data_IF_734236963826
#
_entry.id   IF_734236963826
#
_cell.length_a   1.000
_cell.length_b   1.000
_cell.length_c   1.000
_cell.angle_alpha   90.00
_cell.angle_beta   90.00
_cell.angle_gamma   90.00
#
_symmetry.space_group_name_H-M   'P 1'
#
loop_
_entity.id
_entity.type
_entity.pdbx_description
1 polymer ?
#
# COMPACT_ATOMS: atom_id res chain seq x y z
N UNK A 1 14.51 -4.95 12.57
CA UNK A 1 15.14 -4.22 11.76
C UNK A 1 14.18 -2.74 11.49
N UNK A 2 15.43 -1.42 11.43
CA UNK A 2 13.86 -0.25 11.24
C UNK A 2 13.99 -0.14 9.64
N UNK A 3 13.20 0.36 8.62
CA UNK A 3 13.37 0.51 7.58
C UNK A 3 13.77 2.11 7.39
N UNK A 4 14.76 2.14 6.18
CA UNK A 4 14.91 3.40 6.07
C UNK A 4 13.84 4.33 5.27
N UNK A 5 13.41 5.72 6.14
CA UNK A 5 12.49 6.63 5.35
C UNK A 5 12.68 7.58 4.50
N UNK A 6 11.75 7.92 3.65
CA UNK A 6 12.29 8.94 2.80
C UNK A 6 12.58 10.39 3.43
N UNK A 7 13.51 11.37 3.73
CA UNK A 7 13.90 12.38 4.40
C UNK A 7 14.30 13.78 3.78
N UNK A 8 14.67 13.68 1.98
CA UNK A 8 14.05 14.88 1.12
C UNK A 8 14.56 14.58 0.42
N UNK A 9 14.93 15.69 -0.69
CA UNK A 9 15.59 15.97 -2.56
C UNK A 9 14.68 15.06 -3.07
N UNK A 10 13.03 15.59 -2.82
CA UNK A 10 12.30 14.97 -4.15
C UNK A 10 12.25 15.65 -5.44
N UNK A 11 12.94 15.15 -6.60
CA UNK A 11 12.32 15.74 -7.86
C UNK A 11 12.16 14.41 -8.41
N UNK A 12 11.69 15.15 -9.29
CA UNK A 12 10.92 14.32 -11.07
C UNK A 12 11.95 14.02 -12.02
N UNK A 13 11.75 12.69 -12.15
CA UNK A 13 13.36 12.57 -13.30
C UNK A 13 12.52 12.30 -14.50
N UNK A 14 13.25 12.44 -15.58
CA UNK A 14 12.55 12.29 -16.97
C UNK A 14 12.99 11.09 -17.53
N UNK A 15 12.13 10.10 -17.50
CA UNK A 15 11.68 8.40 -17.80
C UNK A 15 13.01 8.16 -18.95
N UNK A 16 14.04 8.05 -18.81
CA UNK A 16 15.07 7.68 -20.06
C UNK A 16 15.39 5.97 -19.33
N UNK A 17 14.91 4.98 -19.64
CA UNK A 17 14.95 3.68 -20.27
C UNK A 17 14.28 2.70 -20.35
N UNK A 18 14.39 1.99 -21.47
CA UNK A 18 13.61 0.73 -21.49
C UNK A 18 14.23 -0.59 -21.07
N UNK A 19 13.98 -1.47 -20.41
CA UNK A 19 14.60 -2.07 -19.63
C UNK A 19 14.18 -3.64 -20.29
N UNK A 20 15.36 -4.26 -20.64
CA UNK A 20 15.76 -5.54 -21.23
C UNK A 20 14.85 -6.69 -20.68
N UNK A 21 14.30 -7.56 -21.72
CA UNK A 21 13.41 -8.96 -21.98
C UNK A 21 14.10 -9.85 -21.15
N UNK A 22 14.06 -10.31 -20.22
CA UNK A 22 14.11 -11.35 -19.18
C UNK A 22 13.28 -12.48 -18.83
N UNK A 23 12.61 -13.45 -19.00
CA UNK A 23 11.20 -14.40 -18.28
C UNK A 23 11.98 -15.34 -17.84
N UNK A 24 11.68 -15.70 -16.61
CA UNK A 24 11.52 -16.34 -16.06
C UNK A 24 10.00 -16.97 -15.31
N UNK A 25 9.36 -17.87 -16.12
CA UNK A 25 8.06 -18.04 -15.19
C UNK A 25 8.05 -18.72 -14.00
N UNK A 26 7.99 -18.18 -12.83
CA UNK A 26 8.39 -18.90 -11.42
C UNK A 26 7.18 -18.72 -10.80
N UNK A 27 6.39 -17.90 -11.24
CA UNK A 27 4.98 -17.43 -10.06
C UNK A 27 3.43 -17.57 -10.91
N UNK A 28 3.72 -18.77 -11.52
CA UNK A 28 2.22 -19.47 -11.84
C UNK A 28 1.36 -19.08 -10.38
N UNK A 29 1.07 -19.68 -9.30
CA UNK A 29 0.53 -19.35 -8.47
C UNK A 29 -0.22 -18.17 -7.43
N UNK A 30 1.21 -17.29 -7.81
CA UNK A 30 0.85 -16.25 -7.35
C UNK A 30 1.34 -14.86 -7.98
N UNK A 31 0.54 -14.40 -8.83
CA UNK A 31 0.57 -13.40 -10.36
C UNK A 31 0.83 -11.70 -8.89
N UNK A 32 2.20 -11.50 -9.50
CA UNK A 32 2.76 -10.35 -9.26
C UNK A 32 2.06 -8.83 -9.34
N UNK A 33 1.99 -7.50 -8.19
CA UNK A 33 1.36 -6.73 -8.86
C UNK A 33 -0.50 -6.71 -8.39
N UNK A 34 -1.04 -7.18 -7.58
CA UNK A 34 -2.03 -7.25 -7.79
C UNK A 34 -2.81 -5.64 -7.87
N UNK A 35 -4.03 -5.93 -8.66
CA UNK A 35 -5.15 -4.58 -8.62
C UNK A 35 -6.12 -4.45 -8.63
N UNK A 36 -6.68 -3.37 -8.23
CA UNK A 36 -7.69 -2.97 -8.22
C UNK A 36 -8.78 -3.79 -9.42
N UNK A 37 -9.38 -4.77 -9.70
CA UNK A 37 -10.09 -4.98 -10.68
C UNK A 37 -11.61 -5.14 -10.63
N UNK A 38 -12.56 -4.55 -11.17
CA UNK A 38 -13.80 -4.54 -11.22
C UNK A 38 -14.25 -6.51 -11.80
N UNK A 39 -14.56 -7.23 -11.22
CA UNK A 39 -15.10 -8.47 -11.32
C UNK A 39 -16.42 -8.42 -12.23
N UNK A 40 -16.89 -8.87 -13.30
CA UNK A 40 -17.32 -9.02 -13.89
C UNK A 40 -18.38 -10.61 -13.83
N UNK A 41 -19.86 -10.52 -14.12
CA UNK A 41 -20.12 -12.03 -13.83
C UNK A 41 -19.70 -13.01 -14.81
N UNK A 42 -19.04 -12.69 -15.73
CA UNK A 42 -17.97 -13.52 -16.61
C UNK A 42 -17.18 -14.10 -16.53
N UNK A 43 -16.39 -13.26 -15.40
CA UNK A 43 -14.87 -13.71 -15.06
C UNK A 43 -15.01 -14.52 -13.40
N UNK A 44 -16.12 -14.90 -13.43
CA UNK A 44 -16.91 -16.30 -12.47
C UNK A 44 -16.42 -17.58 -12.71
N UNK A 45 -15.98 -18.53 -11.82
CA UNK A 45 -15.73 -19.22 -12.36
C UNK A 45 -16.76 -20.37 -12.54
N UNK A 46 -17.50 -21.38 -13.14
CA UNK A 46 -18.70 -22.13 -13.54
C UNK A 46 -19.16 -22.36 -12.42
N UNK A 47 -18.69 -22.83 -11.40
CA UNK A 47 -19.29 -22.93 -10.11
C UNK A 47 -19.91 -21.84 -8.75
N UNK A 48 -18.87 -20.53 -9.08
CA UNK A 48 -19.68 -20.02 -8.60
C UNK A 48 -20.88 -19.06 -9.27
N UNK A 49 -20.92 -19.07 -10.29
CA UNK A 49 -22.32 -19.01 -11.63
C UNK A 49 -23.51 -19.36 -11.10
N UNK A 50 -23.01 -20.86 -10.90
CA UNK A 50 -24.24 -21.91 -10.64
C UNK A 50 -24.81 -21.38 -9.16
N UNK A 51 -24.00 -21.11 -7.60
CA UNK A 51 -23.88 -21.02 -6.59
C UNK A 51 -25.16 -19.44 -6.58
N UNK A 52 -24.12 -18.64 -7.41
CA UNK A 52 -24.86 -17.24 -7.40
C UNK A 52 -26.44 -17.34 -8.06
N UNK A 53 -26.83 -18.06 -8.82
CA UNK A 53 -28.05 -18.17 -9.42
C UNK A 53 -29.17 -19.64 -8.37
N UNK A 54 -28.35 -20.22 -7.95
CA UNK A 54 -29.65 -20.93 -6.64
C UNK A 54 -29.65 -20.11 -5.49
N UNK A 55 -29.08 -19.24 -5.06
CA UNK A 55 -29.14 -18.43 -3.96
C UNK A 55 -29.38 -16.98 -4.39
N UNK A 56 -30.06 -16.73 -5.33
CA UNK A 56 -30.35 -15.34 -6.04
C UNK A 56 -29.69 -13.87 -5.58
N UNK A 57 -28.25 -13.71 -5.33
CA UNK A 57 -27.72 -12.72 -5.28
C UNK A 57 -27.26 -12.05 -6.24
N UNK A 58 -28.09 -11.23 -6.11
CA UNK A 58 -28.77 -10.15 -6.95
C UNK A 58 -27.65 -8.96 -7.28
N UNK A 59 -27.12 -8.30 -6.36
CA UNK A 59 -26.58 -7.16 -5.56
C UNK A 59 -24.86 -7.16 -5.75
N UNK A 60 -24.53 -8.31 -6.09
CA UNK A 60 -22.77 -8.78 -5.64
C UNK A 60 -21.96 -8.07 -6.71
N UNK A 61 -22.29 -7.62 -7.50
CA UNK A 61 -21.51 -7.78 -8.93
C UNK A 61 -22.48 -6.25 -9.75
N UNK A 62 -21.37 -5.81 -10.41
CA UNK A 62 -20.23 -5.56 -10.63
C UNK A 62 -19.24 -5.18 -9.22
N UNK A 63 -18.50 -5.50 -8.68
CA UNK A 63 -17.61 -5.12 -7.88
C UNK A 63 -16.11 -5.17 -7.46
N UNK A 64 -15.81 -4.23 -7.09
CA UNK A 64 -14.27 -3.72 -7.43
C UNK A 64 -13.39 -4.10 -6.03
N UNK A 65 -12.25 -5.39 -6.49
CA UNK A 65 -11.68 -6.26 -5.47
C UNK A 65 -10.30 -6.18 -5.73
N UNK A 66 -9.39 -6.31 -5.10
CA UNK A 66 -8.09 -6.39 -5.40
C UNK A 66 -7.89 -7.79 -5.49
N UNK A 67 -7.54 -8.06 -6.86
CA UNK A 67 -7.57 -9.36 -7.37
C UNK A 67 -5.91 -9.67 -8.10
N UNK A 68 -5.09 -10.73 -7.46
CA UNK A 68 -4.04 -10.76 -8.05
C UNK A 68 -4.53 -11.48 -9.76
N UNK A 69 -3.66 -10.84 -10.71
CA UNK A 69 -4.03 -11.20 -12.10
C UNK A 69 -2.96 -11.34 -12.97
N UNK A 70 -2.85 -11.91 -13.95
CA UNK A 70 -1.68 -11.89 -15.17
C UNK A 70 -2.14 -10.90 -16.27
N UNK A 71 -2.98 -10.13 -16.05
CA UNK A 71 -3.29 -8.99 -17.33
C UNK A 71 -2.16 -8.31 -17.22
N UNK A 72 -1.93 -7.81 -18.24
CA UNK A 72 -1.35 -6.67 -18.86
C UNK A 72 -1.38 -5.58 -17.56
N UNK A 73 -0.12 -4.68 -17.17
CA UNK A 73 -0.62 -3.93 -15.96
C UNK A 73 -0.65 -2.56 -17.00
N UNK A 74 -1.56 -2.02 -17.00
CA UNK A 74 -1.79 -1.03 -18.20
C UNK A 74 -1.70 0.67 -17.09
N UNK A 75 -2.47 0.24 -16.12
CA UNK A 75 -2.81 1.65 -15.27
C UNK A 75 -1.34 2.11 -14.55
N UNK A 76 -0.98 3.57 -14.19
CA UNK A 76 -0.19 4.05 -13.50
C UNK A 76 -0.63 3.85 -12.63
N UNK A 77 0.52 2.51 -11.85
CA UNK A 77 0.47 1.94 -10.33
C UNK A 77 1.83 2.86 -10.12
N UNK A 78 1.75 3.28 -8.71
CA UNK A 78 2.62 3.80 -8.17
C UNK A 78 3.66 2.86 -7.49
N UNK A 79 4.45 2.45 -7.69
CA UNK A 79 5.16 1.12 -6.87
C UNK A 79 6.28 2.09 -6.95
N UNK A 80 6.99 1.07 -5.05
CA UNK A 80 7.85 1.53 -4.45
C UNK A 80 9.03 1.01 -5.00
N UNK A 81 10.67 1.83 -5.35
CA UNK A 81 11.86 0.99 -5.99
C UNK A 81 12.15 -0.40 -5.39
N UNK A 82 11.93 -0.91 -3.99
CA UNK A 82 12.32 -1.94 -3.62
C UNK A 82 11.33 -3.27 -3.99
N UNK A 83 9.76 -2.90 -4.35
CA UNK A 83 9.10 -3.81 -5.03
C UNK A 83 9.19 -4.07 -6.45
N UNK A 84 9.59 -2.90 -7.15
CA UNK A 84 10.09 -2.74 -8.96
C UNK A 84 11.11 -3.53 -9.13
N UNK A 85 12.25 -3.80 -8.02
CA UNK A 85 13.49 -4.62 -8.36
C UNK A 85 12.78 -5.77 -8.21
N UNK A 86 12.21 -5.79 -6.80
CA UNK A 86 11.88 -7.25 -6.79
C UNK A 86 10.53 -7.77 -7.77
N UNK A 87 10.08 -7.53 -8.26
CA UNK A 87 9.13 -7.70 -9.37
C UNK A 87 10.54 -8.23 -10.76
N UNK A 88 11.41 -7.31 -10.56
CA UNK A 88 12.30 -7.36 -11.84
C UNK A 88 13.08 -8.81 -11.99
N UNK A 89 13.29 -9.33 -10.27
CA UNK A 89 14.48 -10.12 -9.92
C UNK A 89 13.51 -11.30 -10.12
N UNK A 90 12.21 -11.66 -10.17
CA UNK A 90 11.00 -12.10 -10.16
C UNK A 90 10.44 -12.58 -11.87
N UNK A 91 11.17 -11.73 -12.85
CA UNK A 91 10.92 -11.69 -14.31
C UNK A 91 9.83 -11.26 -14.61
N UNK A 92 9.23 -9.99 -14.03
CA UNK A 92 8.60 -8.88 -14.55
C UNK A 92 9.34 -8.08 -15.25
N UNK A 93 8.94 -7.66 -16.47
CA UNK A 93 9.67 -7.04 -17.59
C UNK A 93 8.57 -5.46 -17.43
N UNK A 94 8.96 -4.20 -17.09
CA UNK A 94 8.52 -2.94 -16.85
C UNK A 94 9.01 -2.40 -18.30
N UNK A 95 7.85 -2.54 -19.19
CA UNK A 95 7.72 -1.56 -21.00
C UNK A 95 7.97 -0.34 -20.59
N UNK A 96 7.66 0.36 -19.82
CA UNK A 96 7.72 2.26 -20.01
C UNK A 96 7.31 2.64 -18.45
N UNK A 97 8.45 3.98 -18.19
CA UNK A 97 7.91 4.40 -17.18
C UNK A 97 7.54 5.85 -17.43
N UNK A 98 6.60 6.02 -16.38
CA UNK A 98 5.92 7.34 -16.94
C UNK A 98 6.46 8.55 -16.18
N UNK A 99 6.36 8.07 -14.78
CA UNK A 99 7.11 8.89 -13.81
C UNK A 99 7.75 8.44 -12.65
N UNK A 100 9.12 8.88 -12.58
CA UNK A 100 10.00 8.96 -11.90
C UNK A 100 10.31 9.70 -10.49
N UNK A 101 9.82 9.46 -8.57
CA UNK A 101 10.23 10.30 -8.20
C UNK A 101 11.60 9.93 -7.50
N UNK A 102 12.51 10.29 -6.93
CA UNK A 102 13.51 10.10 -6.44
C UNK A 102 13.81 11.18 -5.27
N UNK A 103 14.32 10.50 -4.50
CA UNK A 103 14.26 10.83 -3.04
C UNK A 103 15.38 10.11 -2.00
N UNK A 104 16.18 10.83 -1.14
CA UNK A 104 16.90 10.70 -0.18
C UNK A 104 15.98 9.84 1.03
N UNK A 105 16.83 8.93 1.17
CA UNK A 105 16.09 7.76 2.44
C UNK A 105 17.38 7.44 3.79
N UNK A 106 17.01 8.27 4.95
CA UNK A 106 17.72 7.78 5.96
C UNK A 106 16.94 6.74 7.77
N UNK A 107 17.58 6.31 8.24
CA UNK A 107 16.58 5.66 9.27
C UNK A 107 16.72 6.37 10.39
N UNK A 108 16.39 7.67 10.46
CA UNK A 108 16.27 8.66 11.43
C UNK A 108 15.22 8.38 12.56
N UNK A 109 14.42 7.42 12.24
CA UNK A 109 13.60 6.91 13.32
C UNK A 109 13.82 5.68 14.15
N UNK A 110 15.00 5.15 13.77
CA UNK A 110 15.64 4.10 14.60
C UNK A 110 16.12 4.20 15.91
N UNK A 111 16.71 5.25 16.56
CA UNK A 111 16.99 5.74 17.94
C UNK A 111 15.90 5.51 18.44
N UNK A 112 14.88 6.48 18.10
CA UNK A 112 13.21 6.73 18.69
C UNK A 112 12.70 4.74 18.71
N UNK A 113 12.52 3.84 18.05
CA UNK A 113 12.35 2.87 17.81
C UNK A 113 13.53 2.08 19.34
N UNK A 114 14.85 2.12 19.12
CA UNK A 114 15.20 1.47 19.49
C UNK A 114 15.30 2.01 21.42
N UNK A 115 14.75 3.40 21.55
CA UNK A 115 14.53 3.80 22.54
C UNK A 115 13.78 3.11 23.37
N UNK A 116 12.38 3.04 22.87
CA UNK A 116 10.94 2.26 22.89
C UNK A 116 11.32 0.51 23.60
N UNK A 117 11.78 0.07 22.94
CA UNK A 117 11.76 -0.83 22.89
C UNK A 117 12.72 -1.43 23.99
N UNK A 118 13.83 -0.49 24.25
CA UNK A 118 14.62 -0.74 25.73
C UNK A 118 13.58 -0.33 26.87
N UNK A 119 12.60 0.73 26.60
CA UNK A 119 11.99 1.25 27.62
C UNK A 119 10.89 -0.21 27.87
N UNK A 120 10.53 -0.79 26.68
CA UNK A 120 9.69 -1.65 27.11
C UNK A 120 10.29 -3.37 27.71
N UNK A 121 11.50 -3.58 27.67
CA UNK A 121 12.39 -4.53 28.09
C UNK A 121 12.42 -4.24 29.75
N UNK A 122 12.51 -2.53 29.69
CA UNK A 122 12.86 -2.57 31.31
C UNK A 122 11.37 -2.44 32.17
N UNK A 123 10.28 -2.74 31.76
CA UNK A 123 8.67 -2.33 32.26
C UNK A 123 8.41 -4.18 32.89
N UNK A 124 8.46 -3.74 33.91
CA UNK A 124 8.22 -4.68 34.94
C UNK A 124 6.17 -4.92 34.52
N UNK A 125 5.40 -3.61 34.24
CA UNK A 125 4.08 -3.72 34.68
C UNK A 125 3.45 -3.84 32.76
N UNK A 126 2.67 -4.63 33.48
CA UNK A 126 1.65 -5.16 31.92
C UNK A 126 1.43 -3.43 31.27
N UNK A 127 0.50 -2.63 32.08
CA UNK A 127 0.11 -1.14 31.12
C UNK A 127 1.31 -0.81 30.90
N UNK A 128 2.48 -0.68 31.50
CA UNK A 128 3.57 0.47 30.62
C UNK A 128 4.22 -0.58 29.54
N UNK A 129 3.91 -1.46 29.66
CA UNK A 129 4.47 -2.87 28.40
C UNK A 129 3.85 -2.54 27.32
N UNK A 130 2.40 -2.45 27.44
CA UNK A 130 1.27 -2.38 26.31
C UNK A 130 0.92 -0.68 25.98
N UNK A 131 1.70 0.43 27.05
CA UNK A 131 1.89 1.50 25.91
C UNK A 131 3.14 1.96 25.32
N UNK A 132 4.16 1.44 25.59
CA UNK A 132 5.47 0.98 24.81
C UNK A 132 5.54 0.32 23.41
N UNK A 133 4.72 -0.46 23.75
CA UNK A 133 4.37 -0.87 22.22
C UNK A 133 3.35 -0.21 21.42
N UNK A 134 2.06 0.70 21.93
CA UNK A 134 1.31 1.06 21.49
C UNK A 134 1.80 2.08 20.64
N UNK A 135 2.76 3.23 21.23
CA UNK A 135 4.11 4.47 21.27
C UNK A 135 4.19 3.82 19.77
N UNK A 136 4.84 2.94 19.28
CA UNK A 136 5.58 2.65 18.36
C UNK A 136 4.65 2.33 17.00
N UNK A 137 3.52 1.33 17.33
CA UNK A 137 2.15 1.42 16.34
C UNK A 137 1.86 2.82 16.27
N UNK A 138 1.30 3.53 17.40
CA UNK A 138 0.46 5.06 16.99
C UNK A 138 1.63 5.77 15.96
N UNK A 139 2.55 5.67 15.90
CA UNK A 139 3.46 6.63 15.37
C UNK A 139 3.60 5.57 13.70
N UNK A 140 3.56 4.66 13.55
CA UNK A 140 3.56 4.06 12.26
C UNK A 140 2.25 4.10 11.46
N UNK A 141 1.03 4.22 12.65
CA UNK A 141 -0.25 4.69 11.90
C UNK A 141 -0.44 6.17 11.65
N UNK A 142 0.60 6.83 12.20
CA UNK A 142 0.37 8.09 11.69
C UNK A 142 0.65 9.21 10.23
N UNK A 143 1.76 7.76 9.89
CA UNK A 143 2.69 8.25 8.86
C UNK A 143 2.33 7.71 7.42
N UNK A 144 0.93 6.73 7.96
CA UNK A 144 0.16 6.05 6.73
C UNK A 144 -0.98 6.92 6.49
N UNK A 145 -1.28 7.96 7.80
CA UNK A 145 -2.43 8.44 7.15
C UNK A 145 -2.79 9.28 5.77
N UNK A 146 -4.05 9.06 4.97
CA UNK A 146 -4.00 9.66 4.36
C UNK A 146 -4.54 11.25 4.55
N UNK A 147 -3.32 12.38 4.56
CA UNK A 147 -4.00 13.63 5.08
C UNK A 147 -4.99 13.95 3.94
N UNK A 148 -5.21 13.79 2.40
CA UNK A 148 -6.26 13.95 2.30
C UNK A 148 -7.67 13.99 2.66
N UNK A 149 -7.69 12.47 3.65
CA UNK A 149 -9.49 12.38 4.49
C UNK A 149 -9.40 13.14 5.94
N UNK A 150 -8.07 13.85 5.99
CA UNK A 150 -7.98 14.33 7.58
C UNK A 150 -9.66 15.35 7.42
N UNK A 151 -10.86 14.97 8.08
CA UNK A 151 -11.73 15.85 8.47
C UNK A 151 -11.10 16.74 9.74
N UNK A 152 -11.38 18.08 9.06
CA UNK A 152 -11.26 19.13 10.00
C UNK A 152 -12.19 19.53 11.42
N UNK A 153 -12.42 18.39 11.95
CA UNK A 153 -13.39 18.89 13.20
C UNK A 153 -12.76 20.31 14.02
N UNK A 154 -13.44 21.08 13.76
CA UNK A 154 -13.10 22.35 14.01
C UNK A 154 -14.43 22.13 15.18
N UNK A 155 -14.13 22.72 16.77
CA UNK A 155 -14.86 22.71 17.38
C UNK A 155 -16.01 24.27 17.35
N UNK A 156 -17.31 24.11 16.25
CA UNK A 156 -17.85 25.86 16.15
C UNK A 156 -18.28 26.40 17.71
N UNK A 157 -17.54 26.84 18.01
CA UNK A 157 -17.37 27.60 19.46
C UNK A 157 -17.94 28.76 18.94
N UNK A 158 -18.38 29.16 18.12
CA UNK A 158 -18.85 31.11 17.34
C UNK A 158 -20.22 30.30 16.44
N UNK A 159 -21.34 30.98 16.40
CA UNK A 159 -22.66 30.99 15.95
C UNK A 159 -22.68 31.72 14.72
N UNK A 160 -21.46 32.05 13.99
CA UNK A 160 -21.41 33.34 12.88
C UNK A 160 -20.92 31.97 11.95
N UNK A 161 -20.17 30.77 11.91
CA UNK A 161 -20.34 29.92 10.84
C UNK A 161 -21.43 29.01 10.50
N UNK A 162 -22.84 29.16 10.53
CA UNK A 162 -24.03 28.83 9.96
C UNK A 162 -24.69 28.91 8.51
N UNK A 163 -23.82 30.33 8.01
CA UNK A 163 -24.23 30.34 6.91
C UNK A 163 -23.66 30.15 5.87
N UNK A 164 -23.62 29.04 5.06
CA UNK A 164 -23.75 28.79 3.65
C UNK A 164 -24.88 27.23 3.03
#
# INVERSE_FOLDING_TARGET
MCQTLPVGNFSWLTPEKTCPKRLQLKTNDLPLAPEHLTITYDMLSPYSQRLRDKFNFKHTLPSKKLTPNFYPKKKNDITHYLNLQFYIEEGMIAEKYHRTLAFRQRSWLADYIHFNNEKRKEAKDDFTRAFCKKINNSFFGRLMLNQRKKNFCSSVGHRKRLSK
#
